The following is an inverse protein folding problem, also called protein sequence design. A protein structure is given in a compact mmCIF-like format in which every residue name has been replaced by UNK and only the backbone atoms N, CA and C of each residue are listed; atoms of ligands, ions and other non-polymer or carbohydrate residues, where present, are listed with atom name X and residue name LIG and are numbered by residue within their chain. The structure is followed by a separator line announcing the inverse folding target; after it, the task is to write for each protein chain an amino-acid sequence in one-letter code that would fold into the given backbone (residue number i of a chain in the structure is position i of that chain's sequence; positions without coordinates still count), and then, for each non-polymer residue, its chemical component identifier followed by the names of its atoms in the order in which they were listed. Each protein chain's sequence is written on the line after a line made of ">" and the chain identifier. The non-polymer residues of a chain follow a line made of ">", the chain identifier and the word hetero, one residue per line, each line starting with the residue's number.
data_IF_853983538621
#
_entry.id   IF_853983538621
#
_cell.length_a   1.000
_cell.length_b   1.000
_cell.length_c   1.000
_cell.angle_alpha   90.00
_cell.angle_beta   90.00
_cell.angle_gamma   90.00
#
_symmetry.space_group_name_H-M   'P 1'
#
loop_
_entity.id
_entity.type
_entity.pdbx_description
1 polymer ?
#
# COMPACT_ATOMS: atom_id res chain seq x y z
N UNK A 1 -18.16 6.70 2.20
CA UNK A 1 -16.34 6.97 1.72
C UNK A 1 -15.72 6.17 3.00
N UNK A 2 -15.13 5.41 2.65
CA UNK A 2 -14.03 4.83 3.70
C UNK A 2 -12.77 5.85 3.90
N UNK A 3 -11.90 6.23 4.88
CA UNK A 3 -11.32 6.55 5.07
C UNK A 3 -9.88 6.52 4.59
N UNK A 4 -8.76 7.82 3.70
CA UNK A 4 -7.95 7.55 3.39
C UNK A 4 -6.77 6.86 4.22
N UNK A 5 -5.89 6.16 3.91
CA UNK A 5 -4.87 5.53 4.76
C UNK A 5 -3.82 6.27 5.06
N UNK A 6 -3.65 6.83 6.34
CA UNK A 6 -2.53 7.82 6.89
C UNK A 6 -0.98 7.15 6.64
N UNK A 7 -1.06 6.12 6.50
CA UNK A 7 0.54 5.59 6.62
C UNK A 7 0.73 4.31 5.32
N UNK A 8 1.84 4.01 4.27
CA UNK A 8 1.97 3.18 3.41
C UNK A 8 2.06 1.86 4.01
N UNK A 9 2.65 1.50 5.54
CA UNK A 9 2.33 0.44 6.19
C UNK A 9 0.72 -0.13 6.22
N UNK A 10 -0.08 0.63 6.96
CA UNK A 10 -1.37 0.24 6.96
C UNK A 10 -2.02 0.08 5.57
N UNK A 11 -1.97 0.59 4.57
CA UNK A 11 -2.40 -0.23 3.01
C UNK A 11 -1.62 -1.15 3.03
N UNK A 12 -0.27 -1.18 3.02
CA UNK A 12 -0.30 -2.41 3.00
C UNK A 12 -0.86 -3.86 3.30
N UNK A 13 -0.60 -3.59 4.94
CA UNK A 13 -1.75 -4.58 5.50
C UNK A 13 -3.11 -4.73 4.93
N UNK A 14 -3.99 -3.66 4.47
CA UNK A 14 -5.05 -3.81 4.15
C UNK A 14 -5.29 -4.58 2.38
N UNK A 15 -4.12 -4.82 1.92
CA UNK A 15 -3.72 -4.96 0.38
C UNK A 15 -3.57 -6.45 0.53
N UNK A 16 -2.54 -7.08 2.01
CA UNK A 16 -2.06 -8.23 2.51
C UNK A 16 -3.63 -9.27 2.86
N UNK A 17 -4.36 -8.26 3.47
CA UNK A 17 -5.60 -8.91 4.43
C UNK A 17 -6.71 -8.96 3.03
N UNK A 18 -6.84 -8.90 1.99
CA UNK A 18 -7.75 -8.32 0.96
C UNK A 18 -7.71 -10.17 0.10
N UNK A 19 -8.95 -10.27 -0.15
CA UNK A 19 -8.94 -11.53 -1.12
C UNK A 19 -8.40 -11.53 -2.39
N UNK A 20 -7.49 -10.61 -3.18
CA UNK A 20 -6.80 -10.13 -4.18
C UNK A 20 -6.21 -11.03 -4.67
N UNK A 21 -5.80 -11.90 -5.94
CA UNK A 21 -4.53 -12.66 -6.08
C UNK A 21 -3.39 -11.79 -6.08
N UNK A 22 -2.72 -11.60 -5.28
CA UNK A 22 -1.40 -10.73 -5.16
C UNK A 22 -0.25 -11.63 -5.83
N UNK A 23 0.45 -11.21 -6.98
CA UNK A 23 1.57 -11.54 -7.82
C UNK A 23 3.00 -11.80 -6.94
N UNK A 24 3.70 -12.76 -7.32
CA UNK A 24 4.77 -12.92 -6.21
C UNK A 24 5.61 -11.61 -5.59
N UNK A 25 5.59 -10.51 -6.72
CA UNK A 25 6.34 -9.60 -6.84
C UNK A 25 5.84 -8.53 -6.17
N UNK A 26 4.06 -8.42 -5.89
CA UNK A 26 3.33 -7.91 -5.10
C UNK A 26 3.34 -7.97 -3.69
N UNK A 27 3.56 -8.98 -3.62
CA UNK A 27 3.42 -9.92 -2.41
C UNK A 27 4.60 -9.42 -1.33
N UNK A 28 5.56 -9.84 -1.87
CA UNK A 28 7.20 -9.64 -1.79
C UNK A 28 7.08 -7.79 -1.19
N UNK A 29 6.76 -6.95 -2.28
CA UNK A 29 6.73 -5.71 -2.05
C UNK A 29 5.89 -5.32 -0.79
N UNK A 30 4.57 -5.65 -0.66
CA UNK A 30 3.26 -5.01 0.67
C UNK A 30 3.96 -5.50 2.08
N UNK A 31 4.54 -7.01 1.82
CA UNK A 31 5.01 -7.34 3.21
C UNK A 31 6.62 -6.54 3.51
N UNK A 32 7.57 -5.95 2.57
CA UNK A 32 7.97 -5.22 3.17
C UNK A 32 7.89 -3.98 3.72
N UNK A 33 6.54 -3.23 3.29
CA UNK A 33 5.98 -2.16 3.27
C UNK A 33 5.69 -1.84 4.47
N UNK A 34 5.05 -3.75 4.68
CA UNK A 34 4.33 -3.39 6.23
C UNK A 34 5.24 -3.72 7.50
N UNK A 35 6.16 -4.07 7.32
CA UNK A 35 7.32 -4.58 8.49
C UNK A 35 8.38 -3.37 8.62
N UNK A 36 9.04 -2.96 7.37
CA UNK A 36 10.35 -1.80 7.15
C UNK A 36 9.78 -0.61 7.25
N UNK A 37 10.05 0.34 8.42
CA UNK A 37 10.03 1.53 8.28
C UNK A 37 10.49 2.70 7.62
N UNK A 38 11.11 2.03 6.56
CA UNK A 38 11.91 2.87 5.84
C UNK A 38 10.95 3.69 4.44
N UNK A 39 11.05 5.24 4.50
CA UNK A 39 10.26 5.62 3.74
C UNK A 39 10.30 5.09 2.58
N UNK A 40 9.28 4.82 1.21
CA UNK A 40 9.04 4.78 0.30
C UNK A 40 9.63 5.62 -0.69
N UNK A 41 10.29 5.27 -1.64
CA UNK A 41 10.37 6.12 -2.78
C UNK A 41 9.41 6.94 -3.18
N UNK A 42 9.81 7.65 -4.51
CA UNK A 42 7.83 8.41 -4.98
C UNK A 42 7.48 7.57 -5.99
N UNK A 43 8.19 6.42 -6.59
CA UNK A 43 8.13 5.23 -7.86
C UNK A 43 7.17 4.14 -7.00
N UNK A 44 7.44 3.91 -5.62
CA UNK A 44 6.95 2.67 -4.84
C UNK A 44 5.26 3.71 -4.19
N UNK A 45 5.69 4.76 -3.83
CA UNK A 45 4.24 5.40 -3.44
C UNK A 45 3.10 4.97 -4.87
N UNK A 46 3.64 5.35 -5.97
CA UNK A 46 2.89 5.48 -7.02
C UNK A 46 2.73 3.94 -7.50
N UNK A 47 3.47 2.94 -7.15
CA UNK A 47 3.19 1.78 -7.43
C UNK A 47 2.05 1.11 -6.36
N UNK A 48 1.99 1.51 -4.93
CA UNK A 48 1.34 1.04 -3.67
C UNK A 48 -0.03 1.82 -4.42
N UNK A 49 -0.51 3.18 -4.88
CA UNK A 49 -1.73 3.85 -5.19
C UNK A 49 -1.97 3.21 -6.42
N UNK A 50 -1.57 2.17 -7.24
CA UNK A 50 -1.82 1.54 -8.33
C UNK A 50 -2.48 -0.08 -8.01
N UNK A 51 -1.88 -0.35 -6.68
CA UNK A 51 -2.50 -1.41 -6.33
C UNK A 51 -3.36 -1.51 -5.05
N UNK A 52 -3.81 -0.18 -4.79
CA UNK A 52 -4.50 0.22 -3.95
C UNK A 52 -5.97 0.47 -4.70
N UNK A 53 -6.17 1.07 -5.87
CA UNK A 53 -7.16 1.51 -6.83
C UNK A 53 -7.30 -0.18 -7.63
N UNK A 54 -6.41 -0.73 -8.30
CA UNK A 54 -6.76 -2.20 -8.45
C UNK A 54 -7.72 -3.24 -7.33
N UNK A 55 -7.48 -3.02 -6.38
CA UNK A 55 -7.88 -3.45 -5.29
C UNK A 55 -9.50 -2.59 -4.73
N UNK A 56 -10.05 -1.83 -5.12
CA UNK A 56 -10.80 -0.89 -4.90
C UNK A 56 -11.00 -0.48 -3.53
N UNK A 57 -9.52 -0.56 -2.79
CA UNK A 57 -9.40 0.25 -1.42
C UNK A 57 -9.22 1.52 -1.55
N UNK A 58 -9.27 2.42 -0.36
CA UNK A 58 -8.95 3.92 0.14
C UNK A 58 -7.52 4.09 -0.43
N UNK A 59 -7.58 5.41 -1.15
CA UNK A 59 -5.88 5.60 -1.63
C UNK A 59 -4.87 6.04 -0.13
N UNK A 60 -3.94 6.25 -0.43
CA UNK A 60 -2.84 6.51 0.59
C UNK A 60 -3.12 8.70 0.93
N UNK A 61 -3.29 9.20 1.99
CA UNK A 61 -3.11 10.37 1.76
C UNK A 61 -1.87 11.21 1.67
N UNK A 62 -1.68 12.62 0.92
CA UNK A 62 -1.16 12.74 0.62
C UNK A 62 0.07 13.25 1.72
N UNK A 63 -0.21 13.44 3.07
CA UNK A 63 1.10 13.45 4.08
C UNK A 63 1.53 12.05 4.36
N UNK A 64 1.64 10.90 3.44
CA UNK A 64 2.41 9.71 3.53
C UNK A 64 3.55 10.33 3.99
N UNK A 65 4.31 11.15 3.22
CA UNK A 65 5.63 11.63 3.23
C UNK A 65 6.55 11.90 4.66
N UNK A 66 5.96 10.91 5.96
CA UNK A 66 6.86 11.08 6.85
C UNK A 66 8.31 10.39 7.00
#
# INVERSE_FOLDING_TARGET
>A
MADPFTTPRSAALALLNSDQHLTRKAGSFLGQTAVDPKPLTPAQIEWLATLLERAGLPKLAEGGRS
#
